data_IF_103686954459
#
_entry.id   IF_103686954459
#
_cell.length_a   1.000
_cell.length_b   1.000
_cell.length_c   1.000
_cell.angle_alpha   90.00
_cell.angle_beta   90.00
_cell.angle_gamma   90.00
#
_symmetry.space_group_name_H-M   'P 1'
#
loop_
_entity.id
_entity.type
_entity.pdbx_description
1 polymer ?
#
# COMPACT_ATOMS: atom_id res chain seq x y z
N UNK A 1 3.10 -8.86 -21.15
CA UNK A 1 3.84 -8.20 -20.29
C UNK A 1 4.01 -9.07 -19.05
N UNK A 2 5.13 -8.86 -18.10
CA UNK A 2 5.56 -9.52 -16.85
C UNK A 2 5.59 -8.76 -15.98
N UNK A 3 4.92 -8.93 -15.16
CA UNK A 3 4.21 -7.93 -13.94
C UNK A 3 5.08 -8.62 -12.33
N UNK A 4 5.48 -7.70 -11.93
CA UNK A 4 5.82 -7.77 -10.16
C UNK A 4 4.82 -6.79 -9.80
N UNK A 5 3.71 -7.07 -8.85
CA UNK A 5 2.38 -6.33 -8.01
C UNK A 5 3.15 -6.38 -6.58
N UNK A 6 3.50 -5.17 -5.89
CA UNK A 6 4.07 -4.84 -4.61
C UNK A 6 2.33 -4.11 -4.40
N UNK A 7 1.95 -4.70 -3.04
CA UNK A 7 0.52 -4.24 -2.71
C UNK A 7 0.53 -4.01 -0.72
N UNK A 8 -0.24 -2.99 -0.45
CA UNK A 8 -0.75 -2.79 1.01
C UNK A 8 -2.03 -4.14 1.27
N UNK A 9 -2.23 -3.85 2.67
CA UNK A 9 -2.53 -4.67 2.95
C UNK A 9 -4.62 -4.48 2.85
N UNK A 10 -5.22 -3.60 1.67
CA UNK A 10 -6.36 -3.42 1.47
C UNK A 10 -7.07 -4.14 0.65
N UNK A 11 -8.07 -4.43 0.21
CA UNK A 11 -9.09 -5.19 -0.03
C UNK A 11 -8.96 -4.66 -2.18
N UNK A 12 -9.19 -3.56 -2.27
CA UNK A 12 -9.02 -3.14 -3.30
C UNK A 12 -7.59 -3.67 -4.42
N UNK A 13 -6.78 -3.47 -3.49
CA UNK A 13 -5.68 -3.97 -4.19
C UNK A 13 -5.39 -5.62 -4.74
N UNK A 14 -5.99 -6.35 -3.95
CA UNK A 14 -6.84 -7.64 -4.31
C UNK A 14 -7.42 -8.12 -5.78
N UNK A 15 -8.46 -6.95 -5.93
CA UNK A 15 -8.86 -6.88 -7.16
C UNK A 15 -7.79 -6.28 -8.39
N UNK A 16 -7.37 -5.39 -8.11
CA UNK A 16 -5.94 -4.69 -9.52
C UNK A 16 -5.38 -6.04 -9.37
N UNK A 17 -5.07 -6.72 -8.43
CA UNK A 17 -4.16 -8.10 -9.09
C UNK A 17 -4.91 -8.89 -10.02
N UNK A 18 -6.03 -9.59 -9.99
CA UNK A 18 -6.62 -9.83 -10.49
C UNK A 18 -7.24 -9.43 -11.50
N UNK A 19 -7.28 -8.06 -11.95
CA UNK A 19 -7.57 -7.50 -12.69
C UNK A 19 -6.04 -7.30 -14.15
N UNK A 20 -5.06 -7.44 -13.67
CA UNK A 20 -3.72 -7.77 -14.43
C UNK A 20 -3.45 -8.61 -14.22
N UNK A 21 -3.82 -10.11 -13.15
CA UNK A 21 -3.76 -11.41 -13.98
C UNK A 21 -4.29 -11.53 -15.29
N UNK A 22 -5.34 -11.11 -15.79
CA UNK A 22 -6.19 -11.73 -16.76
C UNK A 22 -5.65 -10.88 -18.13
N UNK A 23 -4.75 -9.95 -18.23
CA UNK A 23 -4.05 -9.69 -19.86
C UNK A 23 -2.37 -9.70 -19.13
N UNK A 24 -2.09 -9.68 -18.16
CA UNK A 24 -0.48 -9.81 -17.89
C UNK A 24 0.00 -11.08 -17.12
N UNK A 25 0.96 -11.37 -17.35
CA UNK A 25 1.35 -12.63 -16.70
C UNK A 25 2.47 -11.93 -15.37
N UNK A 26 1.32 -12.89 -14.30
CA UNK A 26 1.94 -12.37 -12.87
C UNK A 26 3.24 -13.13 -12.81
N UNK A 27 4.56 -12.57 -12.45
CA UNK A 27 5.52 -13.28 -11.85
C UNK A 27 5.68 -13.49 -10.57
N UNK A 28 5.17 -12.76 -9.51
CA UNK A 28 5.00 -12.45 -8.29
C UNK A 28 4.16 -10.93 -7.35
N UNK A 29 3.07 -11.47 -6.99
CA UNK A 29 2.32 -10.63 -5.42
C UNK A 29 2.92 -10.80 -4.32
N UNK A 30 4.03 -9.26 -4.14
CA UNK A 30 4.10 -9.37 -2.84
C UNK A 30 3.54 -8.55 -1.63
N UNK A 31 3.39 -9.18 -0.87
CA UNK A 31 2.72 -8.10 0.51
C UNK A 31 3.13 -8.10 1.76
N UNK A 32 4.31 -7.03 1.67
CA UNK A 32 5.14 -6.79 3.00
C UNK A 32 4.32 -6.74 4.38
N UNK A 33 4.81 -7.23 5.32
CA UNK A 33 4.58 -7.89 6.61
C UNK A 33 4.28 -6.42 7.15
N UNK A 34 3.27 -5.71 7.83
CA UNK A 34 3.24 -4.35 8.59
C UNK A 34 4.01 -4.61 9.78
N UNK A 35 5.25 -3.55 9.32
CA UNK A 35 5.82 -3.37 10.66
C UNK A 35 5.13 -2.81 11.42
N UNK A 36 5.68 -3.21 12.47
CA UNK A 36 4.55 -3.55 14.04
C UNK A 36 5.17 -2.20 14.55
N UNK A 37 4.40 -1.16 14.45
CA UNK A 37 4.82 0.33 15.25
C UNK A 37 4.98 0.41 16.84
N UNK A 38 6.00 0.55 16.99
CA UNK A 38 6.20 0.86 18.40
C UNK A 38 5.64 2.28 18.97
N UNK A 39 4.90 1.98 20.49
CA UNK A 39 4.69 3.06 21.07
C UNK A 39 5.34 4.38 20.95
N UNK A 40 6.56 4.55 20.88
CA UNK A 40 7.38 6.12 20.16
C UNK A 40 6.97 6.44 18.85
N UNK A 41 7.06 5.34 18.13
CA UNK A 41 6.51 5.87 16.79
C UNK A 41 5.34 6.53 16.88
N UNK A 42 4.27 6.04 17.62
CA UNK A 42 2.69 6.78 17.42
C UNK A 42 2.46 7.66 18.04
N UNK A 43 3.53 7.72 19.40
CA UNK A 43 3.73 9.13 20.02
C UNK A 43 4.47 10.44 18.83
N UNK A 44 5.75 9.76 18.52
CA UNK A 44 6.02 10.63 17.19
C UNK A 44 5.05 10.96 16.13
N UNK A 45 4.83 10.76 15.74
CA UNK A 45 3.66 10.73 14.66
C UNK A 45 2.37 11.59 15.16
N UNK A 46 1.86 11.17 16.60
CA UNK A 46 0.56 12.14 16.96
C UNK A 46 1.26 13.64 17.68
N UNK A 47 2.37 13.90 17.82
CA UNK A 47 3.04 15.14 18.10
C UNK A 47 3.17 15.70 16.79
N UNK A 48 3.92 15.36 15.53
CA UNK A 48 3.70 15.93 13.98
C UNK A 48 2.40 15.85 13.47
N UNK A 49 1.32 15.62 14.20
CA UNK A 49 0.23 16.12 13.45
C UNK A 49 -0.72 16.95 14.37
N UNK A 50 -0.14 16.99 15.46
CA UNK A 50 -0.93 18.42 16.34
C UNK A 50 0.37 19.41 15.69
N UNK A 51 1.28 19.26 15.24
CA UNK A 51 2.36 20.70 15.42
C UNK A 51 1.73 20.88 13.59
N UNK A 52 1.24 20.42 13.03
CA UNK A 52 0.83 20.36 11.67
C UNK A 52 -0.23 20.87 11.44
N UNK A 53 -1.46 20.53 12.18
CA UNK A 53 -2.93 20.19 11.93
C UNK A 53 -3.80 21.73 12.75
N UNK A 54 -2.96 21.79 13.52
CA UNK A 54 -2.85 22.59 15.20
C UNK A 54 -3.90 21.39 15.76
N UNK A 55 -4.09 22.08 17.09
CA UNK A 55 -4.45 20.75 18.51
C UNK A 55 -6.38 20.91 17.97
N UNK A 56 -6.35 21.69 17.58
CA UNK A 56 -8.35 21.60 17.55
C UNK A 56 -8.17 20.57 16.40
N UNK A 57 -7.95 20.66 14.97
CA UNK A 57 -8.23 19.23 14.18
C UNK A 57 -7.66 18.07 14.53
N UNK A 58 -6.49 17.85 15.70
CA UNK A 58 -6.07 16.68 16.18
C UNK A 58 -6.98 16.45 17.48
N UNK A 59 -7.99 16.72 17.56
CA UNK A 59 -9.15 16.45 18.92
C UNK A 59 -10.29 16.40 17.77
N UNK A 60 -10.68 16.61 17.15
CA UNK A 60 -11.52 16.15 16.16
C UNK A 60 -11.33 14.97 15.57
N UNK A 61 -10.27 14.81 14.96
CA UNK A 61 -9.42 13.52 14.74
C UNK A 61 -9.34 12.62 15.66
N UNK A 62 -9.44 12.71 16.42
CA UNK A 62 -9.29 11.80 18.06
C UNK A 62 -10.60 11.51 18.02
N UNK A 63 -11.68 12.26 18.13
CA UNK A 63 -13.12 11.96 18.54
C UNK A 63 -13.79 11.45 17.65
N UNK A 64 -13.10 11.33 16.24
CA UNK A 64 -13.96 10.59 15.24
C UNK A 64 -13.03 9.24 14.83
N UNK A 65 -12.42 8.82 15.77
CA UNK A 65 -11.91 6.94 16.00
C UNK A 65 -11.99 6.50 17.29
N UNK A 66 -12.77 7.53 18.46
CA UNK A 66 -13.39 6.76 19.55
C UNK A 66 -14.85 6.30 18.93
N UNK A 67 -14.49 4.51 19.21
CA UNK A 67 -15.53 3.59 19.02
C UNK A 67 -17.05 4.08 19.59
N UNK A 68 -17.88 4.77 18.88
CA UNK A 68 -19.02 5.76 18.89
C UNK A 68 -19.39 6.91 18.62
N UNK A 69 -18.32 6.98 18.06
CA UNK A 69 -18.42 8.90 16.67
C UNK A 69 -19.91 8.75 15.73
N UNK A 70 -20.47 9.85 16.07
CA UNK A 70 -21.41 9.79 14.98
C UNK A 70 -21.28 9.07 13.29
N UNK A 71 -22.51 8.16 13.14
CA UNK A 71 -22.48 7.72 12.14
C UNK A 71 -22.21 8.44 10.80
N UNK A 72 -21.50 7.84 9.63
CA UNK A 72 -21.01 8.63 8.63
C UNK A 72 -19.70 9.36 8.54
N UNK A 73 -19.34 9.35 9.86
CA UNK A 73 -18.05 10.18 10.18
C UNK A 73 -16.53 9.40 10.29
N UNK A 74 -16.85 8.00 10.20
CA UNK A 74 -15.56 7.39 9.72
C UNK A 74 -15.20 6.94 8.70
N UNK A 75 -13.84 7.45 8.54
CA UNK A 75 -13.24 6.98 7.63
C UNK A 75 -13.08 5.57 6.84
N UNK A 76 -13.12 5.35 8.25
CA UNK A 76 -12.80 3.44 7.74
C UNK A 76 -14.21 2.48 7.74
N UNK A 77 -15.21 3.18 8.12
CA UNK A 77 -16.66 2.62 7.96
C UNK A 77 -17.09 2.59 6.34
N UNK A 78 -16.88 4.56 6.30
CA UNK A 78 -17.40 4.13 4.84
C UNK A 78 -16.16 3.82 3.91
N UNK A 79 -14.78 3.47 3.76
CA UNK A 79 -13.87 2.93 3.32
C UNK A 79 -14.62 1.16 3.30
N UNK A 80 -14.63 0.74 4.70
CA UNK A 80 -14.97 -0.34 4.30
C UNK A 80 -16.37 -1.38 3.62
N UNK A 81 -17.24 -0.06 3.75
CA UNK A 81 -18.92 0.18 2.37
C UNK A 81 -18.59 0.35 1.70
N UNK A 82 -17.54 1.14 0.92
CA UNK A 82 -17.55 0.83 -0.38
C UNK A 82 -16.40 -0.03 -0.73
N UNK A 83 -15.73 -0.99 0.29
CA UNK A 83 -14.82 -1.65 -0.44
C UNK A 83 -16.00 -3.79 -0.56
N UNK A 84 -17.49 -3.35 -0.16
CA UNK A 84 -18.13 -4.52 0.44
C UNK A 84 -19.19 -4.02 -1.05
N UNK A 85 -19.00 -2.85 -1.45
CA UNK A 85 -20.37 -2.65 -2.54
C UNK A 85 -19.73 -2.64 -3.95
N UNK A 86 -18.41 -2.04 -4.01
CA UNK A 86 -17.80 -1.94 -5.46
C UNK A 86 -16.88 -3.21 -5.69
N UNK A 87 -16.53 -3.99 -4.21
CA UNK A 87 -15.34 -5.03 -4.86
C UNK A 87 -15.76 -6.41 -3.96
N UNK A 88 -17.08 -7.09 -3.80
CA UNK A 88 -17.87 -8.08 -3.16
C UNK A 88 -17.13 -9.61 -3.18
N UNK A 89 -16.70 -9.39 -4.36
CA UNK A 89 -15.92 -11.36 -4.77
C UNK A 89 -14.34 -10.75 -4.90
N UNK A 90 -13.51 -9.83 -4.19
CA UNK A 90 -11.98 -9.64 -4.60
C UNK A 90 -11.39 -10.47 -3.63
N UNK A 91 -11.83 -11.22 -2.84
CA UNK A 91 -11.18 -12.12 -2.30
C UNK A 91 -11.48 -13.78 -2.83
N UNK A 92 -12.37 -13.90 -3.45
CA UNK A 92 -12.58 -15.20 -3.98
C UNK A 92 -11.91 -15.15 -5.24
N UNK A 93 -12.00 -14.13 -6.08
CA UNK A 93 -11.37 -14.48 -7.61
C UNK A 93 -9.42 -14.10 -7.41
N UNK A 94 -9.30 -13.93 -5.97
CA UNK A 94 -8.01 -13.63 -5.62
C UNK A 94 -7.37 -15.02 -5.11
N UNK A 95 -8.25 -15.21 -4.58
CA UNK A 95 -7.81 -16.99 -3.81
C UNK A 95 -7.18 -17.78 -4.87
N UNK A 96 -8.18 -17.52 -5.92
CA UNK A 96 -8.07 -18.42 -7.32
C UNK A 96 -6.89 -17.96 -8.13
N UNK A 97 -5.76 -17.18 -7.83
CA UNK A 97 -4.81 -16.65 -8.48
C UNK A 97 -3.79 -17.84 -7.82
N UNK A 98 -2.33 -18.61 -8.60
CA UNK A 98 -1.39 -19.13 -8.27
C UNK A 98 -1.12 -19.07 -6.89
N UNK A 99 -0.85 -19.29 -6.00
CA UNK A 99 -0.24 -19.09 -4.90
C UNK A 99 1.05 -18.83 -4.57
N UNK A 100 1.48 -19.61 -5.38
CA UNK A 100 2.95 -20.23 -5.83
C UNK A 100 3.69 -18.42 -5.88
N UNK A 101 2.66 -17.71 -6.37
CA UNK A 101 3.47 -16.31 -6.85
C UNK A 101 3.29 -15.16 -5.40
N UNK A 102 3.05 -15.93 -4.46
CA UNK A 102 2.71 -14.69 -3.31
C UNK A 102 3.48 -14.75 -2.90
N UNK A 103 4.55 -13.67 -2.54
CA UNK A 103 5.19 -13.66 -1.25
C UNK A 103 4.83 -12.83 -0.25
N UNK A 104 5.51 -12.96 1.07
CA UNK A 104 5.10 -12.21 2.27
C UNK A 104 6.81 -11.82 3.16
N UNK A 105 7.14 -10.58 2.51
CA UNK A 105 8.50 -10.81 2.93
C UNK A 105 8.26 -9.79 3.95
N UNK A 106 9.46 -9.45 5.31
CA UNK A 106 9.63 -8.70 6.40
C UNK A 106 9.89 -7.18 5.95
N UNK A 107 10.63 -7.15 4.78
CA UNK A 107 11.46 -6.12 4.20
C UNK A 107 11.08 -6.18 2.63
N UNK A 108 10.62 -5.10 1.85
CA UNK A 108 10.08 -5.62 0.47
C UNK A 108 12.12 -4.94 -0.16
N UNK A 109 12.14 -4.07 0.50
CA UNK A 109 14.06 -3.96 0.57
C UNK A 109 15.17 -4.71 0.54
N UNK A 110 14.84 -5.87 0.88
CA UNK A 110 15.72 -6.96 1.68
C UNK A 110 16.41 -7.40 0.22
N UNK A 111 17.75 -7.69 -0.18
CA UNK A 111 18.96 -7.31 -1.10
C UNK A 111 18.64 -8.91 -1.13
N UNK A 112 18.05 -10.08 -0.75
CA UNK A 112 18.14 -11.51 -1.05
C UNK A 112 16.90 -11.53 -1.77
N UNK A 113 15.86 -10.92 -1.08
CA UNK A 113 14.15 -10.97 -1.94
C UNK A 113 14.36 -10.45 -3.08
N UNK A 114 15.14 -9.21 -3.19
CA UNK A 114 15.22 -8.27 -4.65
C UNK A 114 16.03 -8.90 -5.07
N UNK A 115 17.00 -9.55 -5.42
CA UNK A 115 17.89 -10.31 -6.20
C UNK A 115 16.75 -11.84 -6.38
N UNK A 116 16.24 -12.30 -5.97
CA UNK A 116 14.99 -13.06 -6.25
C UNK A 116 13.86 -12.32 -7.13
N UNK A 117 13.24 -12.02 -7.23
CA UNK A 117 12.45 -10.85 -7.58
C UNK A 117 12.90 -10.62 -9.21
N UNK A 118 14.24 -10.06 -8.82
CA UNK A 118 15.24 -9.60 -10.46
C UNK A 118 15.56 -11.22 -11.19
N UNK A 119 15.40 -12.36 -10.63
CA UNK A 119 15.63 -13.29 -11.31
C UNK A 119 14.68 -13.76 -12.13
N UNK A 120 13.20 -13.37 -11.74
CA UNK A 120 11.71 -13.39 -12.30
C UNK A 120 11.73 -12.38 -13.83
N UNK A 121 12.42 -11.87 -14.01
CA UNK A 121 12.60 -11.03 -15.23
C UNK A 121 11.53 -10.63 -15.46
N UNK A 122 11.39 -9.51 -14.51
CA UNK A 122 9.74 -8.61 -14.73
C UNK A 122 9.91 -7.76 -15.54
N UNK A 123 9.23 -6.94 -16.76
CA UNK A 123 9.00 -5.94 -17.55
C UNK A 123 8.93 -4.68 -16.53
N UNK A 124 7.76 -4.38 -15.71
CA UNK A 124 7.50 -3.73 -14.67
C UNK A 124 7.02 -3.70 -13.15
N UNK A 125 7.28 -3.29 -12.55
CA UNK A 125 6.83 -3.01 -11.04
C UNK A 125 5.82 -2.08 -10.95
N UNK A 126 4.60 -2.76 -10.18
CA UNK A 126 3.43 -1.90 -9.93
C UNK A 126 3.57 -2.00 -8.34
N UNK A 127 3.51 -0.97 -7.76
CA UNK A 127 3.74 -0.34 -6.35
C UNK A 127 1.93 0.25 -6.04
N UNK A 128 1.00 -0.33 -5.71
CA UNK A 128 -0.14 0.04 -4.65
C UNK A 128 0.12 0.60 -3.35
N UNK A 129 0.93 1.03 -3.21
CA UNK A 129 1.34 1.64 -1.49
C UNK A 129 1.94 0.49 -0.37
N UNK A 130 1.72 1.20 0.65
CA UNK A 130 2.20 -0.42 2.38
C UNK A 130 3.68 0.28 2.26
N UNK A 131 4.53 -0.06 1.22
CA UNK A 131 6.01 -0.11 1.91
C UNK A 131 6.71 1.43 1.43
N UNK A 132 7.90 1.90 1.98
CA UNK A 132 8.55 2.90 1.69
C UNK A 132 9.94 2.14 0.55
N UNK A 133 9.66 2.38 -1.06
CA UNK A 133 10.78 1.35 -1.48
C UNK A 133 12.03 2.43 -0.98
N UNK A 134 13.31 1.86 -1.28
CA UNK A 134 14.44 2.35 -1.41
C UNK A 134 15.36 1.36 -2.45
N UNK A 135 16.79 2.27 -2.27
CA UNK A 135 17.72 1.85 -2.97
C UNK A 135 18.00 0.44 -3.89
N UNK A 136 17.83 -0.49 -2.96
CA UNK A 136 18.12 -2.02 -3.04
C UNK A 136 17.22 -2.29 -4.35
N UNK A 137 15.60 -2.01 -4.11
CA UNK A 137 14.29 -2.29 -4.94
C UNK A 137 14.43 -1.31 -6.08
N UNK A 138 14.62 -0.40 -5.95
CA UNK A 138 14.62 1.12 -7.38
C UNK A 138 15.44 0.79 -7.89
N UNK A 139 17.24 0.44 -7.51
CA UNK A 139 17.70 0.20 -8.51
C UNK A 139 18.09 -1.17 -8.99
N UNK A 140 17.22 -1.72 -8.88
CA UNK A 140 17.22 -3.77 -9.57
C UNK A 140 15.89 -3.72 -10.32
N UNK A 141 15.05 -2.71 -10.53
CA UNK A 141 14.04 -2.55 -11.32
C UNK A 141 13.75 -0.95 -11.69
N UNK A 142 14.07 -0.39 -13.04
CA UNK A 142 14.10 0.63 -13.42
C UNK A 142 12.58 1.17 -13.62
N UNK A 143 11.80 -0.24 -14.23
CA UNK A 143 10.49 0.30 -14.77
C UNK A 143 9.32 0.57 -13.32
N UNK A 144 9.24 1.14 -12.63
CA UNK A 144 8.12 1.02 -11.58
C UNK A 144 6.93 1.87 -11.41
N UNK A 145 5.40 1.17 -11.66
CA UNK A 145 4.66 2.03 -11.68
C UNK A 145 3.71 2.64 -10.31
N UNK A 146 4.04 3.74 -9.38
CA UNK A 146 3.60 3.87 -8.45
C UNK A 146 1.66 4.51 -8.41
N UNK A 147 1.25 3.92 -7.33
CA UNK A 147 -0.31 4.49 -7.27
C UNK A 147 -0.34 5.10 -6.08
N UNK A 148 -0.49 6.39 -6.09
CA UNK A 148 -0.80 7.34 -4.83
C UNK A 148 -1.75 8.13 -5.16
N UNK A 149 -2.53 7.64 -3.78
CA UNK A 149 -3.88 8.45 -3.38
C UNK A 149 -3.70 10.08 -3.34
N UNK A 150 -2.34 10.65 -3.19
CA UNK A 150 -2.34 12.02 -3.35
C UNK A 150 -2.02 12.67 -4.85
N UNK A 151 -3.26 13.51 -5.49
CA UNK A 151 -2.44 14.64 -6.40
C UNK A 151 -1.21 15.19 -6.46
N UNK A 152 -0.18 14.99 -7.11
CA UNK A 152 1.07 15.48 -7.31
C UNK A 152 1.36 16.92 -6.78
N UNK A 153 1.64 16.90 -5.38
CA UNK A 153 2.06 18.35 -5.26
C UNK A 153 2.75 18.84 -6.43
N UNK A 154 3.10 19.89 -6.74
CA UNK A 154 3.60 20.40 -8.02
C UNK A 154 5.15 20.14 -6.95
N UNK A 155 5.53 19.62 -8.08
CA UNK A 155 7.38 19.01 -7.77
C UNK A 155 7.83 20.20 -7.88
N UNK A 156 7.63 21.42 -7.69
CA UNK A 156 8.27 22.97 -7.40
C UNK A 156 8.72 23.16 -6.17
N UNK A 157 9.54 22.18 -5.52
CA UNK A 157 10.71 21.98 -4.66
C UNK A 157 11.75 23.42 -4.98
N UNK A 158 11.67 24.69 -4.71
CA UNK A 158 12.44 25.54 -4.86
C UNK A 158 13.35 25.32 -3.56
N UNK A 159 14.71 25.18 -3.76
CA UNK A 159 15.63 24.83 -3.15
C UNK A 159 15.57 26.50 -2.14
N UNK A 160 16.08 25.70 -0.87
CA UNK A 160 16.38 26.96 0.39
C UNK A 160 17.97 26.77 0.53
#
# INVERSE_FOLDING_TARGET
MRVIIITGERPHHKHLCVSLARDHDIAAIVHPRAQQKTLSWKVKKFRREVRRDRAAYAAIRLATKLKGGLWGWSASTAIEEAERTFFPNAAADYDGLEQSCIHRPADVNDRTFVSELARLGPDVVVCLGGAIYREPLVSAFPKMLNSTAAYPRSLTGRPQ
#
